data_IF_743632046771
#
_entry.id   IF_743632046771
#
_cell.length_a   1.000
_cell.length_b   1.000
_cell.length_c   1.000
_cell.angle_alpha   90.00
_cell.angle_beta   90.00
_cell.angle_gamma   90.00
#
_symmetry.space_group_name_H-M   'P 1'
#
loop_
_entity.id
_entity.type
_entity.pdbx_description
1 polymer ?
#
# COMPACT_ATOMS: atom_id res chain seq x y z
N UNK A 1 11.89 11.12 0.32
CA UNK A 1 10.24 9.83 -0.38
C UNK A 1 10.52 10.30 -1.44
N UNK A 2 10.54 10.86 -2.46
CA UNK A 2 9.87 11.40 -3.66
C UNK A 2 10.68 10.21 -4.77
N UNK A 3 10.01 9.58 -5.41
CA UNK A 3 10.83 8.93 -6.37
C UNK A 3 11.22 7.10 -6.13
N UNK A 4 11.27 6.78 -4.24
CA UNK A 4 11.99 5.84 -3.57
C UNK A 4 10.75 4.82 -3.55
N UNK A 5 9.32 5.00 -4.07
CA UNK A 5 7.97 3.70 -4.02
C UNK A 5 7.75 3.70 -2.48
N UNK A 6 8.10 4.53 -1.62
CA UNK A 6 8.26 4.74 -0.14
C UNK A 6 7.24 4.85 0.60
N UNK A 7 6.28 6.04 0.02
CA UNK A 7 5.25 6.54 0.28
C UNK A 7 4.22 5.98 0.88
N UNK A 8 3.70 5.89 2.02
CA UNK A 8 2.06 5.44 2.00
C UNK A 8 1.16 5.89 0.93
N UNK A 9 0.35 5.61 0.09
CA UNK A 9 -0.74 6.22 -0.78
C UNK A 9 -2.32 6.48 -0.57
N UNK A 10 -1.85 6.23 1.11
CA UNK A 10 -3.84 6.13 1.66
C UNK A 10 -4.49 7.24 1.62
N UNK A 11 -3.33 8.27 2.08
CA UNK A 11 -3.94 9.61 2.07
C UNK A 11 -4.35 10.16 0.51
N UNK A 12 -3.67 9.97 0.09
CA UNK A 12 -4.32 10.10 -1.48
C UNK A 12 -5.28 9.34 -2.00
N UNK A 13 -5.59 8.18 -1.79
CA UNK A 13 -6.65 7.65 -2.14
C UNK A 13 -7.78 8.07 -1.13
N UNK A 14 -7.76 8.33 -0.07
CA UNK A 14 -8.56 8.97 0.42
C UNK A 14 -9.52 10.13 -0.27
N UNK A 15 -8.37 11.09 -0.42
CA UNK A 15 -8.47 12.42 -0.91
C UNK A 15 -9.12 11.92 -2.09
N UNK A 16 -9.46 10.94 -3.47
CA UNK A 16 -9.76 10.83 -4.50
C UNK A 16 -11.56 9.94 -3.87
N UNK A 17 -11.53 9.32 -2.90
CA UNK A 17 -12.72 8.56 -2.54
C UNK A 17 -13.18 9.98 -1.85
N UNK A 18 -13.08 10.83 -1.40
CA UNK A 18 -13.64 11.73 -0.44
C UNK A 18 -14.12 13.08 -1.68
N UNK A 19 -13.07 12.85 -2.91
CA UNK A 19 -14.03 13.73 -4.04
C UNK A 19 -15.07 13.09 -4.85
N UNK A 20 -15.19 11.62 -5.12
CA UNK A 20 -16.24 10.90 -5.52
C UNK A 20 -17.25 11.45 -4.57
N UNK A 21 -17.43 11.18 -3.18
CA UNK A 21 -18.04 11.69 -2.28
C UNK A 21 -18.94 12.85 -2.57
N UNK A 22 -18.11 14.15 -2.58
CA UNK A 22 -18.85 15.72 -2.50
C UNK A 22 -18.60 16.21 -3.14
N UNK A 23 -17.77 15.51 -4.77
CA UNK A 23 -18.11 16.69 -5.94
C UNK A 23 -18.91 15.74 -6.78
N UNK A 24 -18.79 14.57 -6.82
CA UNK A 24 -20.05 13.58 -7.52
C UNK A 24 -21.06 12.65 -7.12
N UNK A 25 -21.06 13.08 -5.77
CA UNK A 25 -22.48 12.59 -5.42
C UNK A 25 -22.17 10.73 -4.96
N UNK A 26 -21.03 10.03 -5.53
CA UNK A 26 -20.55 8.72 -5.27
C UNK A 26 -20.39 8.20 -3.87
N UNK A 27 -21.35 8.32 -3.07
CA UNK A 27 -21.41 7.79 -1.79
C UNK A 27 -20.97 5.72 -1.63
N UNK A 28 -21.19 4.98 -2.46
CA UNK A 28 -20.84 3.75 -2.55
C UNK A 28 -19.87 3.99 -2.71
N UNK A 29 -19.28 3.92 -3.92
CA UNK A 29 -17.60 4.12 -4.59
C UNK A 29 -16.86 4.31 -3.62
N UNK A 30 -17.21 5.48 -2.88
CA UNK A 30 -16.36 6.32 -1.66
C UNK A 30 -15.93 5.26 -0.57
N UNK A 31 -17.61 4.14 -0.13
CA UNK A 31 -17.64 3.80 0.80
C UNK A 31 -16.54 2.24 0.59
N UNK A 32 -17.19 1.47 -1.31
CA UNK A 32 -15.83 0.96 -1.38
C UNK A 32 -14.56 0.97 -1.33
N UNK A 33 -14.07 2.09 -1.93
CA UNK A 33 -12.49 2.22 -1.89
C UNK A 33 -12.08 2.16 -0.08
N UNK A 34 -13.09 2.97 0.75
CA UNK A 34 -12.75 2.33 2.41
C UNK A 34 -12.53 1.51 2.56
N UNK A 35 -13.36 0.83 2.35
CA UNK A 35 -13.29 -0.76 2.73
C UNK A 35 -12.44 -1.52 2.11
N UNK A 36 -11.79 -1.50 0.62
CA UNK A 36 -11.12 -1.83 0.37
C UNK A 36 -9.26 -1.50 0.82
N UNK A 37 -9.01 -0.22 1.41
CA UNK A 37 -8.01 -0.05 2.15
C UNK A 37 -8.40 -0.15 3.50
N UNK A 38 -8.94 -0.29 4.28
CA UNK A 38 -9.59 -1.03 5.61
C UNK A 38 -9.65 -2.06 5.60
N UNK A 39 -9.66 -3.22 4.63
CA UNK A 39 -8.87 -4.63 4.43
C UNK A 39 -7.27 -4.72 4.15
N UNK A 40 -6.74 -3.81 3.24
CA UNK A 40 -5.78 -4.19 3.18
C UNK A 40 -4.83 -3.91 4.37
N UNK A 41 -5.49 -2.98 5.31
CA UNK A 41 -4.75 -2.28 6.84
C UNK A 41 -4.80 -3.47 7.70
N UNK A 42 -6.25 -4.24 7.54
CA UNK A 42 -6.45 -5.17 8.31
C UNK A 42 -5.77 -6.56 8.09
N UNK A 43 -5.42 -6.84 7.15
CA UNK A 43 -4.54 -8.05 6.60
C UNK A 43 -3.31 -7.83 7.41
N UNK A 44 -2.99 -6.58 7.39
CA UNK A 44 -1.21 -6.13 8.39
C UNK A 44 -0.46 -5.55 6.88
N UNK A 45 -0.65 -5.12 6.06
CA UNK A 45 0.06 -4.50 4.93
C UNK A 45 0.62 -2.86 5.55
N UNK A 46 1.51 -2.33 5.44
CA UNK A 46 1.83 -1.30 5.86
C UNK A 46 3.07 -0.42 5.17
N UNK A 47 3.58 0.53 4.60
CA UNK A 47 4.52 1.24 3.77
C UNK A 47 5.30 1.41 5.32
N UNK A 48 6.68 2.02 5.06
CA UNK A 48 7.44 2.43 6.04
C UNK A 48 7.52 3.48 6.53
N UNK A 49 6.62 4.36 6.48
CA UNK A 49 6.03 5.17 7.28
C UNK A 49 5.11 5.10 8.27
N UNK A 50 4.17 4.21 8.17
CA UNK A 50 3.14 3.52 9.15
C UNK A 50 3.58 1.81 9.64
N UNK A 51 4.80 1.96 9.28
CA UNK A 51 4.74 0.21 9.84
C UNK A 51 4.67 0.34 11.52
N UNK A 52 3.69 -0.68 11.29
CA UNK A 52 4.01 -1.23 12.85
C UNK A 52 4.21 -3.00 13.16
N UNK A 53 4.80 -2.99 14.72
CA UNK A 53 5.19 -4.47 14.89
C UNK A 53 4.13 -5.73 14.39
N UNK A 54 4.39 -6.66 14.01
CA UNK A 54 3.77 -7.49 13.29
C UNK A 54 3.37 -7.42 12.01
N UNK A 55 3.31 -6.25 11.52
CA UNK A 55 2.62 -5.76 9.99
C UNK A 55 3.53 -6.04 8.99
N UNK A 56 3.34 -6.77 7.89
CA UNK A 56 3.66 -6.71 6.54
C UNK A 56 4.33 -5.12 5.89
N UNK A 57 5.83 -5.27 5.85
CA UNK A 57 6.43 -3.83 4.65
C UNK A 57 5.82 -4.24 3.37
N UNK A 58 5.36 -3.51 2.62
CA UNK A 58 5.05 -3.15 1.33
C UNK A 58 5.24 -1.78 0.76
N UNK A 59 5.74 -1.57 -0.70
CA UNK A 59 6.34 -0.46 -1.14
C UNK A 59 4.76 0.27 -1.68
N UNK A 60 4.91 1.40 -1.92
CA UNK A 60 3.73 2.31 -2.31
C UNK A 60 3.02 2.03 -3.65
N UNK A 61 3.51 1.00 -4.84
CA UNK A 61 2.71 0.33 -5.77
C UNK A 61 2.49 -0.48 -5.55
N UNK A 62 2.89 -1.77 -4.25
CA UNK A 62 2.54 -2.74 -3.88
C UNK A 62 1.22 -2.87 -3.34
N UNK A 63 1.33 -1.55 -2.36
CA UNK A 63 -0.21 -1.07 -1.45
C UNK A 63 -0.89 -0.56 -2.47
N UNK A 64 -1.06 0.01 -3.29
CA UNK A 64 -1.94 -0.02 -4.56
C UNK A 64 -2.34 -1.07 -5.28
N UNK A 65 -1.71 -1.94 -5.37
CA UNK A 65 -1.95 -3.37 -5.78
C UNK A 65 -2.75 -4.16 -5.54
N UNK A 66 -3.17 -4.44 -3.80
CA UNK A 66 -3.77 -4.71 -2.95
C UNK A 66 -4.98 -3.82 -2.78
N UNK A 67 -4.89 -2.41 -2.72
CA UNK A 67 -6.09 -1.54 -2.57
C UNK A 67 -7.20 -1.55 -3.82
N UNK A 68 -6.40 -1.42 -5.26
CA UNK A 68 -7.23 -2.48 -6.22
C UNK A 68 -7.87 -3.20 -6.78
N UNK A 69 -7.21 -4.53 -6.03
CA UNK A 69 -7.13 -6.00 -5.85
C UNK A 69 -8.38 -6.16 -5.13
N UNK A 70 -8.70 -5.23 -3.93
CA UNK A 70 -9.64 -5.83 -2.93
C UNK A 70 -10.90 -4.93 -3.05
N UNK A 71 -10.80 -3.91 -4.11
CA UNK A 71 -11.77 -3.40 -4.59
C UNK A 71 -12.64 -4.06 -5.81
N UNK A 72 -11.73 -4.57 -6.37
CA UNK A 72 -12.62 -5.12 -7.70
C UNK A 72 -12.61 -6.79 -7.74
N UNK A 73 -11.82 -7.74 -7.22
CA UNK A 73 -11.82 -8.63 -6.82
C UNK A 73 -11.63 -9.82 -5.68
N UNK A 74 -12.09 -10.57 -5.15
CA UNK A 74 -11.25 -11.36 -4.26
C UNK A 74 -10.38 -12.62 -4.29
N UNK A 75 -10.61 -13.01 -5.87
CA UNK A 75 -9.63 -13.96 -5.98
C UNK A 75 -8.36 -13.03 -6.61
N UNK A 76 -8.30 -12.09 -7.54
CA UNK A 76 -7.17 -11.34 -7.95
C UNK A 76 -6.63 -10.83 -6.25
N UNK A 77 -7.02 -10.54 -5.16
CA UNK A 77 -6.26 -10.15 -3.98
C UNK A 77 -5.84 -11.21 -3.23
N UNK A 78 -6.04 -12.62 -3.43
CA UNK A 78 -5.47 -13.46 -3.33
C UNK A 78 -4.49 -13.81 -4.41
N UNK A 79 -4.57 -13.66 -5.18
CA UNK A 79 -3.12 -13.59 -6.05
C UNK A 79 -2.06 -12.83 -5.86
N UNK A 80 -2.67 -11.49 -5.65
CA UNK A 80 -1.36 -10.02 -5.02
C UNK A 80 -0.93 -10.56 -3.70
N UNK A 81 -1.79 -10.63 -2.90
CA UNK A 81 -1.46 -11.14 -1.32
C UNK A 81 -0.50 -12.64 -1.57
N UNK A 82 -0.43 -13.24 -2.12
CA UNK A 82 0.73 -14.52 -2.26
C UNK A 82 1.54 -13.82 -3.08
N UNK A 83 1.73 -13.04 -4.40
CA UNK A 83 2.81 -12.51 -4.47
C UNK A 83 3.58 -12.06 -3.99
N UNK A 84 3.45 -10.97 -2.83
CA UNK A 84 4.00 -10.18 -1.70
C UNK A 84 4.39 -11.08 -0.92
N UNK A 85 3.64 -12.16 -0.20
CA UNK A 85 4.41 -13.07 0.84
C UNK A 85 5.51 -13.93 -0.31
N UNK A 86 5.53 -14.20 -1.35
CA UNK A 86 6.41 -15.20 -1.96
C UNK A 86 7.75 -14.46 -2.74
N UNK A 87 7.95 -13.17 -2.57
CA UNK A 87 8.85 -12.44 -3.82
C UNK A 87 9.50 -12.50 -2.00
N UNK A 88 9.74 -11.92 -0.48
CA UNK A 88 9.97 -11.01 0.33
C UNK A 88 9.65 -10.05 -0.53
N UNK A 89 9.28 -8.80 0.57
CA UNK A 89 9.31 -7.44 0.21
C UNK A 89 9.93 -6.83 -0.94
N UNK A 90 10.78 -8.16 -1.40
CA UNK A 90 12.25 -6.60 -2.23
C UNK A 90 12.70 -5.87 -1.59
N UNK A 91 12.82 -5.27 -0.33
CA UNK A 91 12.97 -4.46 0.35
C UNK A 91 14.10 -4.41 0.82
N UNK A 92 15.10 -3.73 0.42
CA UNK A 92 16.32 -3.51 0.93
C UNK A 92 16.36 -2.34 1.53
N UNK A 93 16.33 -2.25 2.69
CA UNK A 93 16.53 -0.82 3.63
C UNK A 93 17.68 -0.20 3.33
N UNK A 94 17.27 1.16 2.96
CA UNK A 94 18.51 2.53 2.65
C UNK A 94 19.73 2.15 3.45
N UNK A 95 19.59 1.10 4.90
CA UNK A 95 20.83 0.98 5.69
C UNK A 95 21.71 0.45 4.98
N UNK A 96 21.12 -0.92 4.22
CA UNK A 96 22.09 -1.77 3.25
C UNK A 96 23.21 -0.72 2.29
N UNK A 97 22.63 0.73 1.83
CA UNK A 97 23.36 0.89 0.55
C UNK A 97 24.54 1.86 0.87
N UNK A 98 24.38 2.54 2.03
CA UNK A 98 25.08 3.52 2.38
C UNK A 98 26.22 3.00 3.47
N UNK A 99 26.71 1.60 3.59
CA UNK A 99 27.72 1.04 4.10
C UNK A 99 29.07 0.83 3.31
N UNK A 100 28.70 1.11 1.67
CA UNK A 100 29.95 0.99 0.94
C UNK A 100 30.86 2.38 0.45
N UNK A 101 30.14 3.41 1.46
CA UNK A 101 30.78 4.94 0.60
C UNK A 101 31.61 5.90 1.70
N UNK A 102 32.01 5.19 2.98
CA UNK A 102 32.44 5.68 4.03
C UNK A 102 34.17 5.05 4.33
N UNK A 103 34.59 4.48 3.01
CA UNK A 103 36.04 4.08 3.01
C UNK A 103 36.58 4.42 1.81
N UNK A 104 36.59 6.16 1.65
CA UNK A 104 38.18 6.35 0.95
C UNK A 104 38.07 7.95 1.54
#
# INVERSE_FOLDING_TARGET
>A
MAGQNLANPVGAVFAAAMLLKYAFGLTAECAAIEQAVQKVLDDGYRTVDILAPGCRLVSCDRFGDLIAAALTSPTLYRKVARSVKAAGDGFVPLRRRVAGAAEL
#
